data_IF_133816835324
#
_entry.id   IF_133816835324
#
_cell.length_a   1.000
_cell.length_b   1.000
_cell.length_c   1.000
_cell.angle_alpha   90.00
_cell.angle_beta   90.00
_cell.angle_gamma   90.00
#
_symmetry.space_group_name_H-M   'P 1'
#
loop_
_entity.id
_entity.type
_entity.pdbx_description
1 polymer ?
#
# COMPACT_ATOMS: atom_id res chain seq x y z
N UNK A 1 -34.28 -7.06 0.60
CA UNK A 1 -32.17 -7.19 0.74
C UNK A 1 -31.99 -5.62 -0.09
N UNK A 2 -31.05 -5.61 0.46
CA UNK A 2 -30.22 -4.11 -0.40
C UNK A 2 -29.01 -5.02 -1.02
N UNK A 3 -29.23 -4.36 -2.50
CA UNK A 3 -28.17 -4.70 -3.40
C UNK A 3 -26.66 -3.68 -3.54
N UNK A 4 -25.55 -3.91 -2.71
CA UNK A 4 -25.12 -2.54 -2.78
C UNK A 4 -23.72 -2.90 -3.38
N UNK A 5 -23.45 -3.79 -3.97
CA UNK A 5 -22.21 -3.95 -4.54
C UNK A 5 -22.16 -3.96 -6.11
N UNK A 6 -23.35 -3.44 -6.21
CA UNK A 6 -23.89 -2.99 -7.77
C UNK A 6 -22.94 -2.24 -8.41
N UNK A 7 -22.63 -1.25 -7.07
CA UNK A 7 -22.45 0.23 -7.80
C UNK A 7 -20.80 -0.20 -8.01
N UNK A 8 -20.22 0.25 -9.17
CA UNK A 8 -19.01 -0.03 -9.52
C UNK A 8 -17.90 1.17 -8.82
N UNK A 9 -16.86 0.99 -7.97
CA UNK A 9 -15.94 1.89 -7.06
C UNK A 9 -15.16 2.70 -8.37
N UNK A 10 -14.88 3.34 -8.46
CA UNK A 10 -14.44 4.48 -10.07
C UNK A 10 -12.85 4.68 -9.52
N UNK A 11 -11.79 4.97 -10.26
CA UNK A 11 -10.24 4.88 -10.21
C UNK A 11 -10.12 5.84 -9.30
N UNK A 12 -10.78 7.36 -9.12
CA UNK A 12 -10.42 8.21 -7.92
C UNK A 12 -10.39 7.86 -6.42
N UNK A 13 -11.39 6.93 -6.30
CA UNK A 13 -12.05 6.10 -5.22
C UNK A 13 -10.92 5.06 -4.61
N UNK A 14 -9.92 4.66 -6.31
CA UNK A 14 -8.91 3.37 -5.52
C UNK A 14 -7.67 4.15 -5.34
N UNK A 15 -7.72 5.19 -6.44
CA UNK A 15 -6.11 5.80 -5.85
C UNK A 15 -6.43 6.69 -4.59
N UNK A 16 -7.61 6.77 -3.83
CA UNK A 16 -7.33 7.40 -2.69
C UNK A 16 -6.89 6.50 -1.57
N UNK A 17 -7.09 4.84 -1.97
CA UNK A 17 -6.81 4.25 -1.36
C UNK A 17 -5.24 4.54 -0.48
N UNK A 18 -4.35 4.93 -1.61
CA UNK A 18 -2.96 5.18 -1.08
C UNK A 18 -2.71 6.68 -0.46
N UNK A 19 -3.47 7.30 -0.92
CA UNK A 19 -3.59 8.49 0.27
C UNK A 19 -4.03 7.79 1.55
N UNK A 20 -4.93 7.08 1.77
CA UNK A 20 -5.34 6.48 3.20
C UNK A 20 -4.05 5.74 3.80
N UNK A 21 -3.55 4.92 3.16
CA UNK A 21 -2.14 3.84 3.30
C UNK A 21 -1.40 5.32 3.66
N UNK A 22 -0.37 5.99 2.58
CA UNK A 22 0.06 7.12 2.88
C UNK A 22 0.25 8.02 4.53
N UNK A 23 -1.31 8.17 4.60
CA UNK A 23 -1.61 9.05 5.52
C UNK A 23 -1.32 8.47 6.96
N UNK A 24 -1.49 7.02 7.51
CA UNK A 24 -1.54 5.99 8.01
C UNK A 24 -0.05 5.90 8.61
N UNK A 25 0.76 5.97 7.89
CA UNK A 25 2.50 6.07 7.84
C UNK A 25 2.58 7.42 8.57
N UNK A 26 2.07 8.48 8.67
CA UNK A 26 2.59 9.49 9.67
C UNK A 26 2.25 9.22 10.94
N UNK A 27 1.09 8.49 11.16
CA UNK A 27 0.98 8.29 12.63
C UNK A 27 1.85 7.69 13.36
N UNK A 28 3.04 7.02 12.73
CA UNK A 28 3.80 6.66 13.11
C UNK A 28 3.49 4.96 13.90
N UNK A 29 2.29 4.66 13.92
CA UNK A 29 1.78 3.77 14.73
C UNK A 29 1.81 1.97 13.44
N UNK A 30 2.48 1.23 13.97
CA UNK A 30 2.61 0.26 12.82
C UNK A 30 0.70 -0.83 12.84
N UNK A 31 0.45 -0.09 13.99
CA UNK A 31 -1.34 -1.08 13.95
C UNK A 31 -2.21 -0.25 12.79
N UNK A 32 -2.34 1.11 13.16
CA UNK A 32 -1.88 1.81 11.71
C UNK A 32 -2.23 1.28 10.02
N UNK A 33 -1.40 1.64 10.19
CA UNK A 33 -0.89 0.99 8.88
C UNK A 33 -1.24 0.07 8.33
N UNK A 34 -0.93 -1.52 9.66
CA UNK A 34 -1.58 -2.59 8.59
C UNK A 34 -3.53 -2.84 8.64
N UNK A 35 -3.73 -2.05 9.33
CA UNK A 35 -5.20 -1.97 9.22
C UNK A 35 -5.87 -1.65 7.90
N UNK A 36 -4.92 -1.13 6.66
CA UNK A 36 -5.56 -0.98 5.17
C UNK A 36 -5.13 -2.44 4.75
N UNK A 37 -4.50 -3.51 5.47
CA UNK A 37 -4.36 -4.76 4.52
C UNK A 37 -4.94 -5.87 5.10
N UNK A 38 -5.97 -6.72 4.23
CA UNK A 38 -6.41 -7.40 4.33
C UNK A 38 -5.57 -8.67 5.45
N UNK A 39 -6.41 -9.60 5.80
CA UNK A 39 -5.85 -10.41 6.87
C UNK A 39 -4.77 -11.07 6.62
N UNK A 40 -5.42 -11.86 5.36
CA UNK A 40 -4.04 -12.65 4.69
C UNK A 40 -3.85 -12.38 3.14
N UNK A 41 -3.13 -11.08 3.59
CA UNK A 41 -2.78 -10.16 2.57
C UNK A 41 -1.48 -10.60 2.28
N UNK A 42 -0.42 -10.31 1.64
CA UNK A 42 1.19 -10.44 1.61
C UNK A 42 1.45 -9.29 1.07
N UNK A 43 2.76 -9.14 1.62
CA UNK A 43 3.49 -7.80 1.72
C UNK A 43 5.05 -8.49 1.22
N UNK A 44 5.42 -7.94 0.15
CA UNK A 44 6.64 -8.05 -0.64
C UNK A 44 7.53 -6.43 -0.52
N UNK A 45 8.33 -6.49 0.63
CA UNK A 45 8.89 -5.11 0.47
C UNK A 45 10.59 -5.30 0.24
N UNK A 46 10.46 -3.85 -0.05
CA UNK A 46 11.79 -3.35 -1.20
C UNK A 46 12.97 -3.83 -0.47
N UNK A 47 13.25 -4.01 1.11
CA UNK A 47 14.01 -3.90 1.43
C UNK A 47 13.77 -5.34 2.40
N UNK A 48 13.22 -5.96 2.38
CA UNK A 48 13.13 -7.26 3.19
C UNK A 48 12.91 -8.67 2.46
N UNK A 49 13.89 -9.81 2.26
CA UNK A 49 13.81 -10.34 1.65
C UNK A 49 12.30 -11.42 1.89
N UNK A 50 11.99 -11.22 3.26
CA UNK A 50 11.08 -11.79 3.83
C UNK A 50 9.98 -12.24 3.71
N UNK A 51 9.26 -12.66 2.74
CA UNK A 51 7.52 -12.36 2.84
C UNK A 51 6.61 -12.21 3.99
N UNK A 52 5.75 -11.28 4.20
CA UNK A 52 5.06 -10.92 5.09
C UNK A 52 3.53 -10.84 5.20
N UNK A 53 3.66 -12.10 5.56
CA UNK A 53 1.99 -12.95 5.84
C UNK A 53 1.09 -12.61 6.75
N UNK A 54 1.29 -12.68 7.74
CA UNK A 54 0.54 -12.70 9.18
C UNK A 54 0.98 -10.96 9.49
N UNK A 55 -0.23 -10.62 9.97
CA UNK A 55 -0.31 -9.26 10.84
C UNK A 55 0.77 -9.16 11.50
N UNK A 56 1.04 -10.11 12.34
CA UNK A 56 2.58 -9.90 13.14
C UNK A 56 3.75 -9.54 12.73
N UNK A 57 3.97 -10.49 11.54
CA UNK A 57 4.99 -10.02 10.66
C UNK A 57 5.07 -8.51 9.83
N UNK A 58 3.91 -8.26 9.19
CA UNK A 58 3.55 -6.95 8.81
C UNK A 58 4.31 -6.38 9.51
N UNK A 59 3.68 -6.14 11.11
CA UNK A 59 3.68 -4.92 12.08
C UNK A 59 5.22 -4.73 12.15
N UNK A 60 5.55 -6.12 12.50
CA UNK A 60 7.15 -5.79 12.51
C UNK A 60 7.76 -5.13 11.54
N UNK A 61 7.70 -5.26 10.38
CA UNK A 61 8.37 -4.86 9.18
C UNK A 61 7.85 -3.35 9.38
N UNK A 62 6.77 -2.62 9.85
CA UNK A 62 6.37 -1.27 9.68
C UNK A 62 6.95 -0.59 10.97
N UNK A 63 7.09 -1.66 12.16
CA UNK A 63 7.85 -0.85 13.14
C UNK A 63 9.16 -0.18 12.78
N UNK A 64 9.79 -1.15 11.94
CA UNK A 64 11.20 -0.57 10.96
C UNK A 64 11.16 0.65 10.71
N UNK A 65 10.06 0.15 9.63
CA UNK A 65 10.05 1.23 8.47
C UNK A 65 9.59 3.09 8.70
N UNK A 66 8.78 2.96 10.26
CA UNK A 66 8.58 4.04 10.33
C UNK A 66 9.71 4.47 10.81
N UNK A 67 10.35 4.70 11.51
CA UNK A 67 11.26 4.74 12.08
C UNK A 67 11.68 6.16 11.61
N UNK A 68 12.01 5.84 10.28
CA UNK A 68 12.51 6.72 8.80
C UNK A 68 11.62 7.47 8.88
N UNK A 69 10.45 7.68 9.05
CA UNK A 69 9.33 8.60 8.73
C UNK A 69 9.38 8.95 7.26
N UNK A 70 8.80 7.83 7.10
CA UNK A 70 8.64 7.89 5.64
C UNK A 70 7.39 8.63 4.83
N UNK A 71 7.60 9.35 3.80
CA UNK A 71 6.13 9.82 3.15
C UNK A 71 6.39 9.24 1.83
N UNK A 72 5.18 9.25 1.26
CA UNK A 72 5.27 8.41 -0.05
C UNK A 72 4.70 9.74 -1.00
N UNK A 73 5.05 9.37 -2.25
CA UNK A 73 4.67 10.29 -3.32
C UNK A 73 4.84 9.51 -4.60
N UNK A 74 2.97 9.40 -5.22
CA UNK A 74 2.76 8.58 -6.49
C UNK A 74 3.45 9.52 -8.04
N UNK A 75 4.36 9.00 -8.39
CA UNK A 75 5.07 9.36 -9.90
C UNK A 75 4.15 9.04 -10.94
N UNK A 76 3.62 7.74 -10.84
CA UNK A 76 3.14 7.02 -12.10
C UNK A 76 2.27 5.75 -11.83
N UNK A 77 1.08 5.91 -12.60
CA UNK A 77 0.18 4.61 -12.12
C UNK A 77 -0.46 4.19 -12.78
N UNK A 78 -0.94 3.25 -12.89
CA UNK A 78 -2.46 2.50 -13.57
C UNK A 78 -3.53 1.91 -12.57
N UNK A 79 -4.38 2.28 -12.96
CA UNK A 79 -5.43 1.54 -11.75
C UNK A 79 -6.48 1.08 -12.61
N UNK A 80 -6.69 -0.36 -12.49
CA UNK A 80 -7.51 -1.08 -13.13
C UNK A 80 -9.13 -1.27 -12.10
N UNK A 81 -10.22 -1.27 -11.90
CA UNK A 81 -11.30 -1.29 -11.30
C UNK A 81 -12.03 -2.50 -11.84
N UNK A 82 -12.17 -3.43 -10.99
CA UNK A 82 -13.52 -5.05 -11.40
C UNK A 82 -14.55 -4.80 -9.95
N UNK A 83 -15.25 -5.49 -10.69
CA UNK A 83 -16.56 -5.62 -9.32
C UNK A 83 -16.08 -5.34 -8.10
N UNK A 84 -15.11 -6.57 -7.46
CA UNK A 84 -14.88 -6.37 -6.06
C UNK A 84 -13.28 -6.77 -5.61
N UNK A 85 -12.57 -5.98 -6.73
CA UNK A 85 -11.45 -6.07 -6.90
C UNK A 85 -10.91 -4.84 -7.67
N UNK A 86 -9.26 -4.43 -7.56
CA UNK A 86 -8.82 -3.78 -8.20
C UNK A 86 -7.49 -3.81 -8.10
N UNK A 87 -6.63 -3.11 -8.84
CA UNK A 87 -5.05 -2.89 -8.41
C UNK A 87 -4.65 -1.30 -9.01
N UNK A 88 -3.49 -1.47 -7.94
CA UNK A 88 -3.01 0.24 -8.26
C UNK A 88 -1.91 -0.34 -8.11
N UNK A 89 -0.78 0.00 -9.78
CA UNK A 89 0.58 -0.25 -10.02
C UNK A 89 1.00 0.85 -10.70
N UNK A 90 2.20 1.14 -10.48
CA UNK A 90 3.46 2.28 -11.17
C UNK A 90 4.29 2.73 -10.13
N UNK A 91 5.04 3.51 -10.35
CA UNK A 91 6.05 3.64 -9.70
C UNK A 91 5.69 4.69 -8.47
N UNK A 92 6.35 4.99 -7.50
CA UNK A 92 6.30 6.00 -6.40
C UNK A 92 7.59 6.09 -5.36
N UNK A 93 7.68 7.72 -4.86
CA UNK A 93 9.00 7.95 -4.56
C UNK A 93 8.17 8.11 -2.82
N UNK A 94 9.59 7.43 -1.90
CA UNK A 94 9.27 7.48 -0.61
C UNK A 94 10.81 8.98 -0.11
N UNK A 95 10.28 10.00 0.71
CA UNK A 95 11.07 10.64 1.44
C UNK A 95 11.37 10.42 2.84
N UNK A 96 12.65 9.77 3.37
CA UNK A 96 12.46 9.72 4.40
C UNK A 96 12.88 10.85 5.51
N UNK A 97 12.01 11.41 6.38
CA UNK A 97 12.16 12.71 7.11
C UNK A 97 13.44 12.66 7.98
N UNK A 98 13.45 11.46 8.49
CA UNK A 98 14.37 11.42 9.88
C UNK A 98 15.98 11.83 9.33
N UNK A 99 16.28 11.42 7.69
CA UNK A 99 17.91 11.12 7.28
C UNK A 99 17.31 11.73 5.77
N UNK A 100 16.32 12.32 5.50
CA UNK A 100 16.33 13.11 3.74
C UNK A 100 16.86 12.20 2.99
N UNK A 101 16.91 10.85 3.27
CA UNK A 101 17.14 10.27 1.79
C UNK A 101 15.46 10.20 0.68
N UNK A 102 15.62 9.77 0.02
CA UNK A 102 14.72 9.65 -1.36
C UNK A 102 15.03 8.29 -1.72
N UNK A 103 14.07 7.49 -2.14
CA UNK A 103 14.32 6.06 -2.63
C UNK A 103 13.09 5.84 -3.66
N UNK A 104 12.79 6.02 -4.65
CA UNK A 104 12.20 5.52 -6.01
C UNK A 104 12.14 4.00 -6.08
N UNK A 105 10.71 3.93 -6.14
CA UNK A 105 10.70 2.38 -6.37
C UNK A 105 9.06 1.95 -7.16
N UNK A 106 9.35 0.55 -7.94
CA UNK A 106 7.91 0.23 -8.34
C UNK A 106 7.31 -0.86 -7.22
N UNK A 107 6.04 -0.27 -7.32
CA UNK A 107 5.30 -0.52 -6.80
C UNK A 107 3.86 -1.87 -7.45
N UNK A 108 3.26 -2.19 -6.74
CA UNK A 108 1.49 -2.51 -7.38
C UNK A 108 0.76 -2.83 -6.22
N UNK A 109 -0.41 -2.21 -5.84
CA UNK A 109 -1.22 -2.69 -4.98
C UNK A 109 -2.40 -3.87 -5.38
N UNK A 110 -2.87 -4.46 -4.73
CA UNK A 110 -3.86 -5.19 -5.02
C UNK A 110 -4.98 -5.24 -4.20
N UNK A 111 -6.61 -4.98 -4.40
CA UNK A 111 -7.46 -4.80 -3.40
C UNK A 111 -8.26 -5.73 -3.90
N UNK A 112 -9.38 -5.60 -2.28
CA UNK A 112 -10.39 -6.32 -2.64
C UNK A 112 -11.27 -5.53 -1.90
N UNK A 113 -13.04 -5.43 -2.19
CA UNK A 113 -13.82 -5.13 -1.30
C UNK A 113 -14.56 -5.71 -0.54
N UNK A 114 -14.71 -5.89 0.77
CA UNK A 114 -15.37 -7.23 1.54
C UNK A 114 -16.96 -6.55 1.87
N UNK A 115 -17.48 -5.89 0.62
CA UNK A 115 -18.87 -5.19 0.85
C UNK A 115 -19.18 -4.01 2.26
N UNK A 116 -18.48 -3.38 1.78
CA UNK A 116 -18.16 -2.45 3.17
C UNK A 116 -16.79 -1.51 3.01
N UNK A 117 -15.58 -1.68 2.70
CA UNK A 117 -14.25 -1.26 2.98
C UNK A 117 -13.39 -1.75 1.83
N UNK A 118 -12.56 -1.37 1.32
CA UNK A 118 -11.54 -1.62 0.57
C UNK A 118 -9.95 -2.59 1.25
N UNK A 119 -9.11 -3.83 1.02
CA UNK A 119 -8.16 -3.90 1.82
C UNK A 119 -7.11 -4.27 0.53
N UNK A 120 -6.07 -4.18 1.04
CA UNK A 120 -4.80 -4.40 0.63
C UNK A 120 -4.53 -6.06 0.61
N UNK A 121 -4.97 -6.76 -0.85
CA UNK A 121 -4.47 -8.09 -0.60
C UNK A 121 -3.07 -8.46 -1.17
N UNK A 122 -2.82 -7.68 -1.69
CA UNK A 122 -1.10 -7.97 -1.90
C UNK A 122 -0.21 -6.25 -1.92
N UNK A 123 0.56 -6.52 -1.25
CA UNK A 123 1.40 -5.59 -1.80
C UNK A 123 3.23 -5.42 -2.35
N UNK A 124 3.36 -5.22 -3.51
CA UNK A 124 4.51 -5.70 -4.20
C UNK A 124 5.48 -4.19 -4.15
N UNK A 125 6.94 -3.41 -3.95
CA UNK A 125 7.96 -2.28 -3.88
C UNK A 125 9.11 -3.47 -4.11
N UNK A 126 9.68 -3.02 -5.20
CA UNK A 126 11.16 -2.96 -5.64
C UNK A 126 11.63 -1.94 -6.35
N UNK A 127 13.10 -1.56 -5.81
CA UNK A 127 14.11 -0.65 -6.40
C UNK A 127 13.89 -0.28 -7.87
N UNK A 128 14.24 0.47 -8.32
CA UNK A 128 14.13 0.86 -9.42
C UNK A 128 15.10 0.00 -10.32
N UNK A 129 15.73 -0.53 -11.03
CA UNK A 129 16.35 -1.87 -11.75
C UNK A 129 17.90 -1.00 -11.92
N UNK A 130 17.80 0.35 -12.69
CA UNK A 130 19.04 1.48 -13.02
C UNK A 130 18.43 3.07 -12.22
N UNK A 131 19.75 3.51 -11.78
CA UNK A 131 19.90 4.50 -10.79
C UNK A 131 19.90 5.77 -11.66
N UNK A 132 18.68 5.84 -12.11
CA UNK A 132 18.70 7.17 -12.98
C UNK A 132 17.37 7.68 -12.44
#
# INVERSE_FOLDING_TARGET
MKVKSLKRSSKKEIASLFDRWNKSLKSGDPDQVVKNYAKNSILLATLSNKPRLTVAEKKSYFKSFLINKPVGKINYRKIEVGYDTAFDAGIYTFTFARTGAVVKARYTFTYRFDGIKWFITSHHSSRMPEDK
#
